data_IF_656428400594
#
_entry.id   IF_656428400594
#
_cell.length_a   1.000
_cell.length_b   1.000
_cell.length_c   1.000
_cell.angle_alpha   90.00
_cell.angle_beta   90.00
_cell.angle_gamma   90.00
#
_symmetry.space_group_name_H-M   'P 1'
#
loop_
_entity.id
_entity.type
_entity.pdbx_description
1 polymer ?
#
# COMPACT_ATOMS: atom_id res chain seq x y z
N UNK A 1 5.02 17.90 -5.95
CA UNK A 1 4.01 17.45 -6.86
C UNK A 1 3.57 16.05 -5.94
N UNK A 2 2.16 15.73 -5.98
CA UNK A 2 1.56 14.79 -5.48
C UNK A 2 1.28 13.87 -6.34
N UNK A 3 1.29 12.94 -5.45
CA UNK A 3 1.20 11.50 -6.24
C UNK A 3 -0.34 10.83 -5.04
N UNK A 4 -1.30 10.24 -5.95
CA UNK A 4 -2.24 9.39 -5.48
C UNK A 4 -1.92 8.74 -5.69
N UNK A 5 -2.03 7.34 -4.28
CA UNK A 5 -1.95 6.13 -4.86
C UNK A 5 -2.68 4.89 -3.73
N UNK A 6 -2.80 4.35 -4.12
CA UNK A 6 -3.72 2.98 -3.84
C UNK A 6 -3.01 1.54 -3.79
N UNK A 7 -2.82 1.15 -2.50
CA UNK A 7 -2.20 -0.18 -2.00
C UNK A 7 -2.99 -0.97 -1.68
N UNK A 8 -3.14 -2.27 -2.25
CA UNK A 8 -4.08 -3.51 -2.16
C UNK A 8 -3.50 -4.28 -1.38
N UNK A 9 -3.61 -4.65 0.04
CA UNK A 9 -3.54 -6.27 0.53
C UNK A 9 -4.05 -7.35 0.00
N UNK A 10 -3.56 -8.25 -0.29
CA UNK A 10 -3.88 -9.47 -1.40
C UNK A 10 -4.85 -10.50 0.01
N UNK A 11 -3.90 -10.38 0.94
CA UNK A 11 -4.32 -11.22 1.96
C UNK A 11 -5.66 -11.47 3.06
N UNK A 12 -5.76 -9.40 2.99
CA UNK A 12 -6.66 -9.00 3.89
C UNK A 12 -8.02 -8.32 2.90
N UNK A 13 -7.47 -8.12 1.61
CA UNK A 13 -9.14 -7.94 1.02
C UNK A 13 -8.84 -6.20 0.86
N UNK A 14 -8.05 -5.65 1.43
CA UNK A 14 -8.38 -4.10 2.39
C UNK A 14 -7.22 -3.00 1.07
N UNK A 15 -8.08 -2.21 1.05
CA UNK A 15 -7.37 -0.94 -0.15
C UNK A 15 -6.99 0.08 0.62
N UNK A 16 -5.93 1.02 0.63
CA UNK A 16 -5.60 1.81 1.67
C UNK A 16 -5.09 2.99 0.40
N UNK A 17 -5.59 4.00 0.72
CA UNK A 17 -5.19 5.23 -0.04
C UNK A 17 -4.21 6.13 0.21
N UNK A 18 -3.09 6.99 -0.31
CA UNK A 18 -2.30 7.57 0.22
C UNK A 18 -2.36 9.19 -1.16
N UNK A 19 -2.21 10.11 -0.35
CA UNK A 19 -1.75 11.23 -1.33
C UNK A 19 -0.22 11.28 -0.76
N UNK A 20 0.90 11.25 -1.93
CA UNK A 20 2.09 11.28 -1.02
C UNK A 20 2.92 12.88 -2.14
N UNK A 21 3.42 13.65 -1.49
CA UNK A 21 4.10 14.39 -1.66
C UNK A 21 5.99 13.82 -2.41
N UNK A 22 6.15 14.02 -3.20
CA UNK A 22 7.08 13.74 -4.06
C UNK A 22 7.44 14.47 -5.17
N UNK A 23 9.24 14.44 -5.32
CA UNK A 23 9.50 15.17 -7.13
C UNK A 23 9.73 14.30 -7.79
N UNK A 24 9.86 12.35 -7.31
CA UNK A 24 9.73 11.01 -8.19
C UNK A 24 8.49 9.89 -7.81
N UNK A 25 8.07 9.88 -8.75
CA UNK A 25 7.25 8.24 -8.65
C UNK A 25 7.57 7.43 -7.85
N UNK A 26 8.60 6.93 -8.22
CA UNK A 26 9.57 5.70 -7.29
C UNK A 26 9.57 6.37 -6.24
N UNK A 27 10.28 7.51 -5.68
CA UNK A 27 10.52 8.06 -4.51
C UNK A 27 9.00 8.33 -3.92
N UNK A 28 7.47 8.43 -4.43
CA UNK A 28 6.51 8.40 -3.64
C UNK A 28 5.78 7.02 -3.54
N UNK A 29 6.56 6.02 -4.22
CA UNK A 29 5.74 4.75 -4.03
C UNK A 29 6.65 3.90 -2.69
N UNK A 30 7.91 4.35 -2.34
CA UNK A 30 8.97 3.89 -1.33
C UNK A 30 8.21 4.99 -0.12
N UNK A 31 7.73 5.84 0.07
CA UNK A 31 7.00 6.94 1.25
C UNK A 31 5.85 6.48 1.60
N UNK A 32 5.23 6.13 0.56
CA UNK A 32 3.54 5.44 0.48
C UNK A 32 3.60 4.06 1.59
N UNK A 33 4.77 3.14 0.73
CA UNK A 33 4.68 1.67 1.52
C UNK A 33 5.14 2.05 2.66
N UNK A 34 6.33 2.72 2.91
CA UNK A 34 6.31 3.32 4.71
C UNK A 34 5.13 3.34 5.64
N UNK A 35 4.20 4.29 5.04
CA UNK A 35 3.33 4.77 5.55
C UNK A 35 1.92 3.39 5.53
N UNK A 36 1.65 2.63 4.73
CA UNK A 36 1.13 1.96 4.63
C UNK A 36 1.60 0.47 5.69
N UNK A 37 2.68 0.71 6.14
CA UNK A 37 3.86 -0.12 6.93
C UNK A 37 3.47 0.35 8.05
N UNK A 38 3.50 1.00 8.27
CA UNK A 38 3.30 2.15 9.67
C UNK A 38 1.61 2.10 10.58
N UNK A 39 0.64 2.00 9.17
CA UNK A 39 -0.85 2.26 9.64
C UNK A 39 -0.88 0.59 9.77
N UNK A 40 -0.69 -0.15 9.10
CA UNK A 40 -1.07 -1.76 9.08
C UNK A 40 -0.06 -2.20 9.06
N UNK A 41 0.52 -2.39 10.35
CA UNK A 41 2.03 -3.25 11.27
C UNK A 41 1.71 -4.84 10.47
N UNK A 42 2.48 -5.44 10.10
CA UNK A 42 2.00 -6.71 9.30
C UNK A 42 1.96 -7.66 10.99
N UNK A 43 0.84 -8.25 11.25
CA UNK A 43 1.41 -8.85 12.78
C UNK A 43 2.23 -9.95 12.64
N UNK A 44 3.55 -9.96 13.76
CA UNK A 44 4.08 -11.02 13.55
C UNK A 44 3.87 -12.38 13.59
N UNK A 45 3.93 -13.11 12.97
CA UNK A 45 3.03 -14.84 12.57
C UNK A 45 4.09 -15.49 13.28
N UNK A 46 3.54 -15.93 14.64
CA UNK A 46 4.81 -16.89 15.36
C UNK A 46 5.42 -18.19 14.78
N UNK A 47 4.66 -18.62 13.68
CA UNK A 47 5.12 -19.76 13.24
C UNK A 47 6.08 -19.25 12.51
N UNK A 48 7.26 -20.68 12.37
CA UNK A 48 8.07 -20.78 11.23
C UNK A 48 7.65 -20.76 9.68
N UNK A 49 8.12 -19.72 9.19
CA UNK A 49 7.97 -19.72 7.62
C UNK A 49 7.98 -21.08 6.86
N UNK A 50 7.60 -21.26 5.92
CA UNK A 50 7.29 -22.07 5.14
C UNK A 50 8.24 -22.26 4.01
N UNK A 51 9.43 -23.16 3.72
CA UNK A 51 10.33 -22.83 2.87
C UNK A 51 10.04 -22.00 1.35
N UNK A 52 8.23 -22.64 1.19
CA UNK A 52 7.43 -21.56 0.14
C UNK A 52 7.82 -19.95 0.53
N UNK A 53 7.01 -19.73 1.56
CA UNK A 53 7.05 -18.05 2.44
C UNK A 53 8.50 -17.49 2.03
N UNK A 54 9.39 -18.36 2.42
CA UNK A 54 10.51 -17.43 2.59
C UNK A 54 11.35 -17.19 1.15
N UNK A 55 11.08 -18.23 -0.11
CA UNK A 55 11.14 -18.33 -1.39
C UNK A 55 10.68 -16.73 -1.70
N UNK A 56 9.25 -16.44 -1.39
CA UNK A 56 8.83 -15.14 -1.45
C UNK A 56 9.04 -14.22 -1.21
N UNK A 57 9.69 -14.21 0.09
CA UNK A 57 10.58 -13.22 0.87
C UNK A 57 11.76 -12.77 -0.04
N UNK A 58 12.38 -13.83 -0.09
CA UNK A 58 14.11 -13.69 -0.88
C UNK A 58 13.30 -13.22 -2.48
N UNK A 59 12.19 -13.47 -3.51
CA UNK A 59 12.15 -13.27 -4.66
C UNK A 59 11.33 -11.35 -4.30
N UNK A 60 11.34 -11.03 -3.06
CA UNK A 60 10.86 -9.16 -3.21
C UNK A 60 9.66 -9.32 -2.78
N UNK A 61 8.63 -10.11 -2.76
CA UNK A 61 7.37 -10.39 -2.26
C UNK A 61 7.78 -9.71 -1.13
N UNK A 62 7.05 -8.57 -0.05
CA UNK A 62 7.09 -8.54 1.27
C UNK A 62 5.75 -9.21 1.67
N UNK A 63 6.12 -9.90 3.09
CA UNK A 63 5.39 -11.00 3.49
C UNK A 63 4.23 -10.36 4.50
N UNK A 64 3.62 -8.87 3.86
CA UNK A 64 2.97 -8.46 4.63
C UNK A 64 1.68 -8.22 3.89
N UNK A 65 1.83 -8.67 2.10
CA UNK A 65 0.76 -8.95 1.08
C UNK A 65 0.41 -7.54 0.51
N UNK A 66 1.31 -6.29 1.10
CA UNK A 66 0.64 -4.81 0.44
C UNK A 66 1.61 -5.02 -1.04
N UNK A 67 0.77 -4.51 -2.12
CA UNK A 67 0.78 -4.14 -3.80
C UNK A 67 0.68 -3.24 -3.67
N UNK A 68 1.58 -2.54 -4.58
CA UNK A 68 1.00 -0.83 -5.14
C UNK A 68 0.07 -1.40 -6.25
N UNK A 69 -1.07 -1.15 -5.81
CA UNK A 69 -1.97 -1.50 -7.27
C UNK A 69 -2.59 -0.47 -8.16
N UNK A 70 -2.15 0.69 -7.95
CA UNK A 70 -2.32 1.88 -8.68
C UNK A 70 -1.19 3.15 -7.91
N UNK A 71 -0.90 3.93 -9.35
CA UNK A 71 -0.37 5.09 -9.33
C UNK A 71 -0.85 6.26 -10.22
N UNK A 72 -0.99 7.38 -9.55
CA UNK A 72 -1.40 8.68 -10.65
C UNK A 72 -1.16 9.89 -10.26
N UNK A 73 -0.38 10.50 -10.83
CA UNK A 73 0.04 11.96 -10.72
C UNK A 73 -1.32 12.91 -10.44
N UNK A 74 -0.90 13.46 -8.92
CA UNK A 74 -2.23 14.46 -8.53
C UNK A 74 -1.81 15.95 -9.16
N UNK A 75 -2.20 16.50 -10.71
CA UNK A 75 -1.98 17.77 -11.07
C UNK A 75 -3.16 18.63 -10.60
N UNK A 76 -3.96 18.32 -9.51
CA UNK A 76 -4.90 19.41 -8.81
C UNK A 76 -5.55 19.38 -9.71
N UNK A 77 -6.23 19.44 -10.97
CA UNK A 77 -7.66 19.03 -11.44
C UNK A 77 -8.34 18.07 -10.38
N UNK A 78 -8.83 18.47 -9.89
CA UNK A 78 -10.03 17.71 -8.93
C UNK A 78 -9.82 15.89 -9.32
N UNK A 79 -8.88 15.38 -8.59
CA UNK A 79 -9.35 13.48 -8.16
C UNK A 79 -10.57 14.04 -7.31
N UNK A 80 -12.13 13.69 -7.65
CA UNK A 80 -12.91 13.52 -6.87
C UNK A 80 -12.17 12.72 -5.51
N UNK A 81 -12.58 13.37 -4.25
CA UNK A 81 -12.75 12.57 -3.23
C UNK A 81 -13.88 11.81 -3.48
N UNK A 82 -14.29 10.87 -3.67
CA UNK A 82 -14.99 10.03 -3.82
C UNK A 82 -14.96 9.23 -2.15
N UNK A 83 -15.74 9.82 -1.74
CA UNK A 83 -15.51 9.93 -0.07
C UNK A 83 -15.51 8.50 0.62
N UNK A 84 -15.10 8.46 1.50
CA UNK A 84 -14.87 6.80 2.33
C UNK A 84 -16.42 6.29 2.21
N UNK A 85 -16.75 4.44 1.84
CA UNK A 85 -18.20 4.37 1.95
C UNK A 85 -18.80 4.39 3.51
N UNK A 86 -19.32 5.46 3.82
CA UNK A 86 -19.93 5.28 5.09
C UNK A 86 -20.95 4.02 5.06
N UNK A 87 -20.56 3.44 6.25
CA UNK A 87 -21.10 2.32 6.76
C UNK A 87 -22.37 2.92 7.19
N UNK A 88 -23.31 2.71 6.40
CA UNK A 88 -24.84 2.71 7.09
C UNK A 88 -24.98 1.30 7.58
N UNK A 89 -25.62 2.34 9.05
CA UNK A 89 -26.30 1.30 9.97
C UNK A 89 -27.51 1.93 9.93
#
# INVERSE_FOLDING_TARGET
MKWLMEFYNERRGILARYGIEAPLPAAAVLLGRKAVLAEYPSTPRRSRLSLFEQAERVGGQDASGWVLYRIVKDNGRGSASIAPAEAII
#
